data_IF_927331552325
#
_entry.id   IF_927331552325
#
_cell.length_a   1.000
_cell.length_b   1.000
_cell.length_c   1.000
_cell.angle_alpha   90.00
_cell.angle_beta   90.00
_cell.angle_gamma   90.00
#
_symmetry.space_group_name_H-M   'P 1'
#
loop_
_entity.id
_entity.type
_entity.pdbx_description
1 polymer ?
#
# COMPACT_ATOMS: atom_id res chain seq x y z
N UNK A 1 -9.14 41.08 -19.44
CA UNK A 1 -10.19 40.31 -18.39
C UNK A 1 -9.37 38.73 -18.15
N UNK A 2 -8.90 39.07 -16.80
CA UNK A 2 -8.25 38.12 -16.21
C UNK A 2 -9.27 37.06 -15.73
N UNK A 3 -8.94 35.63 -16.08
CA UNK A 3 -9.47 34.35 -15.78
C UNK A 3 -9.83 34.56 -14.60
N UNK A 4 -10.91 34.39 -13.84
CA UNK A 4 -11.40 33.88 -12.45
C UNK A 4 -11.09 32.91 -12.01
N UNK A 5 -9.67 32.04 -11.31
CA UNK A 5 -10.04 31.18 -11.03
C UNK A 5 -11.03 30.61 -9.63
N UNK A 6 -11.81 30.10 -9.99
CA UNK A 6 -12.97 29.46 -8.94
C UNK A 6 -12.23 27.88 -8.71
N UNK A 7 -11.23 28.27 -6.98
CA UNK A 7 -11.63 27.53 -5.78
C UNK A 7 -13.46 26.50 -5.97
N UNK A 8 -12.66 25.41 -6.03
CA UNK A 8 -14.31 24.37 -6.21
C UNK A 8 -14.49 24.04 -4.60
N UNK A 9 -14.95 25.08 -3.74
CA UNK A 9 -15.46 25.11 -2.61
C UNK A 9 -16.71 24.18 -1.99
N UNK A 10 -17.26 23.62 -3.10
CA UNK A 10 -18.23 22.65 -2.68
C UNK A 10 -18.74 21.77 -4.18
N UNK A 11 -17.99 20.57 -3.56
CA UNK A 11 -18.60 19.05 -4.56
C UNK A 11 -18.00 18.31 -3.91
N UNK A 12 -18.41 17.42 -2.74
CA UNK A 12 -17.69 16.36 -2.25
C UNK A 12 -16.61 16.50 -2.13
N UNK A 13 -15.74 16.34 -0.55
CA UNK A 13 -14.61 15.99 -0.33
C UNK A 13 -14.61 14.53 -1.18
N UNK A 14 -13.65 14.33 -2.40
CA UNK A 14 -13.18 13.01 -2.86
C UNK A 14 -12.74 12.43 -1.49
N UNK A 15 -13.42 10.84 -1.07
CA UNK A 15 -13.10 9.97 -0.13
C UNK A 15 -11.71 10.04 -0.69
N UNK A 16 -11.16 10.36 0.61
CA UNK A 16 -9.19 10.87 0.31
C UNK A 16 -8.61 9.48 -0.77
N UNK A 17 -8.86 10.00 -1.89
CA UNK A 17 -8.49 8.52 -3.27
C UNK A 17 -6.83 8.13 -2.97
N UNK A 18 -6.09 9.03 -2.04
CA UNK A 18 -4.69 9.09 -1.90
C UNK A 18 -4.30 7.89 -1.08
N UNK A 19 -5.88 7.03 -0.43
CA UNK A 19 -5.60 5.93 0.56
C UNK A 19 -4.73 4.65 0.04
N UNK A 20 -3.45 4.76 0.34
CA UNK A 20 -2.37 3.46 -0.47
C UNK A 20 -3.57 2.18 0.46
N UNK A 21 -3.74 1.85 -1.19
CA UNK A 21 -4.65 0.79 -0.40
C UNK A 21 -3.47 -0.56 -0.33
N UNK A 22 -2.53 -0.63 -1.01
CA UNK A 22 -1.29 -1.12 -1.15
C UNK A 22 -0.33 -1.24 -1.63
N UNK A 23 0.87 -1.04 -1.36
CA UNK A 23 2.28 -1.12 -1.78
C UNK A 23 3.33 -2.00 -1.64
N UNK A 24 4.22 -2.21 -2.65
CA UNK A 24 5.15 -3.21 -2.31
C UNK A 24 6.02 -2.68 -2.81
N UNK A 25 6.92 -2.91 -1.55
CA UNK A 25 8.68 -2.54 -1.13
C UNK A 25 9.69 -2.99 -2.10
N UNK A 26 10.50 -2.71 -3.11
CA UNK A 26 11.14 -3.78 -3.64
C UNK A 26 12.88 -3.48 -3.51
N UNK A 27 13.71 -4.75 -3.67
CA UNK A 27 14.83 -4.56 -3.52
C UNK A 27 15.72 -5.19 -5.02
N UNK A 28 15.66 -3.73 -5.90
CA UNK A 28 16.03 -4.24 -7.24
C UNK A 28 14.81 -5.25 -7.51
N UNK A 29 14.96 -6.24 -8.18
CA UNK A 29 14.14 -7.06 -8.81
C UNK A 29 13.04 -8.09 -7.71
N UNK A 30 13.46 -7.84 -6.29
CA UNK A 30 13.17 -8.80 -5.21
C UNK A 30 12.53 -7.95 -4.61
N UNK A 31 11.09 -8.54 -4.26
CA UNK A 31 9.67 -7.80 -3.57
C UNK A 31 10.33 -8.42 -1.94
N UNK A 32 9.75 -7.36 -1.09
CA UNK A 32 10.74 -7.73 0.24
C UNK A 32 9.12 -7.40 1.26
N UNK A 33 8.29 -6.24 0.83
CA UNK A 33 7.05 -6.73 1.81
C UNK A 33 6.01 -5.84 0.80
N UNK A 34 4.90 -6.06 1.84
CA UNK A 34 3.48 -5.59 1.03
C UNK A 34 3.14 -4.26 2.34
N UNK A 35 2.32 -3.53 2.34
CA UNK A 35 2.43 -2.62 2.91
C UNK A 35 0.55 -2.16 2.65
N UNK A 36 -0.24 -2.35 3.33
CA UNK A 36 -1.40 -2.17 3.32
C UNK A 36 -1.97 -1.25 4.41
N UNK A 37 -3.36 -0.21 4.00
CA UNK A 37 -4.14 0.83 4.69
C UNK A 37 -5.20 0.65 4.11
N UNK A 38 -6.17 -0.26 4.41
CA UNK A 38 -7.34 -0.74 3.26
C UNK A 38 -8.35 0.42 3.75
N UNK A 39 -8.39 1.38 5.09
CA UNK A 39 -9.40 2.55 5.30
C UNK A 39 -8.33 3.52 5.74
N UNK A 40 -9.23 5.08 5.55
CA UNK A 40 -8.32 5.93 6.20
C UNK A 40 -8.23 5.72 7.85
N UNK A 41 -9.36 4.96 8.38
CA UNK A 41 -8.92 4.68 10.02
C UNK A 41 -8.18 3.44 10.27
N UNK A 42 -8.00 2.37 8.96
CA UNK A 42 -7.34 0.96 9.69
C UNK A 42 -6.04 1.00 10.01
N UNK A 43 -5.18 0.30 11.09
CA UNK A 43 -4.08 0.61 11.07
C UNK A 43 -3.31 0.04 10.06
N UNK A 44 -2.26 0.54 9.89
CA UNK A 44 -1.05 0.35 8.46
C UNK A 44 -0.81 -1.67 8.67
N UNK A 45 -0.94 -2.51 7.97
CA UNK A 45 -0.55 -3.37 8.04
C UNK A 45 0.51 -3.90 6.90
N UNK A 46 1.56 -4.56 7.50
CA UNK A 46 2.99 -4.52 6.74
C UNK A 46 2.82 -6.76 7.02
N UNK A 47 3.35 -7.15 5.54
CA UNK A 47 3.70 -8.32 5.01
C UNK A 47 4.87 -8.79 4.69
N UNK A 48 5.29 -9.66 5.08
CA UNK A 48 6.66 -10.00 4.98
C UNK A 48 6.95 -11.07 3.66
N UNK A 49 7.38 -10.75 2.95
CA UNK A 49 7.90 -11.72 1.89
C UNK A 49 8.87 -12.81 1.93
N UNK A 50 9.55 -13.60 2.29
CA UNK A 50 10.12 -14.38 2.19
C UNK A 50 10.54 -15.01 1.08
N UNK A 51 11.90 -14.98 0.42
CA UNK A 51 12.43 -15.36 -1.09
C UNK A 51 13.23 -16.60 -0.23
N UNK A 52 13.73 -17.31 -1.57
CA UNK A 52 14.63 -18.37 -1.29
C UNK A 52 15.99 -18.33 -2.02
N UNK A 53 17.39 -18.81 -1.73
CA UNK A 53 18.44 -18.26 -2.44
C UNK A 53 18.42 -17.84 -3.76
N UNK A 54 16.80 -18.22 -4.56
CA UNK A 54 17.52 -17.97 -5.97
C UNK A 54 15.97 -17.04 -6.15
N UNK A 55 16.18 -15.71 -5.30
CA UNK A 55 15.17 -14.70 -5.04
C UNK A 55 13.89 -15.06 -5.12
N UNK A 56 13.20 -16.30 -4.76
CA UNK A 56 11.86 -16.78 -5.85
C UNK A 56 10.93 -16.40 -4.91
N UNK A 57 9.81 -15.56 -4.18
CA UNK A 57 8.89 -15.64 -3.20
C UNK A 57 8.35 -17.02 -2.93
N UNK A 58 8.69 -17.62 -1.68
CA UNK A 58 7.96 -18.61 -1.13
C UNK A 58 6.80 -18.66 -0.02
N UNK A 59 7.08 -18.11 1.07
CA UNK A 59 5.99 -17.77 1.68
C UNK A 59 5.55 -16.16 2.28
N UNK A 60 4.51 -15.60 2.34
CA UNK A 60 4.31 -14.39 3.05
C UNK A 60 3.45 -14.46 4.32
N UNK A 61 4.12 -13.76 5.60
CA UNK A 61 3.82 -13.80 6.85
C UNK A 61 3.21 -11.81 7.18
N UNK A 62 2.24 -12.15 8.05
CA UNK A 62 1.57 -10.80 9.15
C UNK A 62 2.78 -10.63 9.84
N UNK A 63 2.68 -9.29 10.45
CA UNK A 63 3.33 -8.92 11.85
C UNK A 63 3.58 -9.54 13.12
N UNK A 64 2.92 -10.75 12.64
CA UNK A 64 3.12 -11.68 13.92
C UNK A 64 3.71 -13.12 13.71
N UNK A 65 4.45 -13.03 12.36
CA UNK A 65 4.90 -14.41 12.15
C UNK A 65 3.71 -15.36 11.14
N UNK A 66 2.56 -14.93 11.27
CA UNK A 66 1.24 -15.66 10.91
C UNK A 66 1.44 -15.78 8.81
N UNK A 67 1.38 -17.01 8.42
CA UNK A 67 1.21 -17.36 7.14
C UNK A 67 0.35 -16.62 6.86
N UNK A 68 0.20 -15.58 5.65
CA UNK A 68 -1.14 -15.48 4.68
C UNK A 68 -1.04 -16.05 3.29
N UNK A 69 -0.14 -16.50 3.15
CA UNK A 69 0.09 -17.20 1.78
C UNK A 69 1.48 -18.17 1.62
N UNK A 70 0.96 -19.04 0.70
CA UNK A 70 2.44 -20.31 0.44
C UNK A 70 1.80 -20.96 -0.79
#
# INVERSE_FOLDING_TARGET
MIGEYKDNAATTTPTDDWLVRQETIWLGDIPLAVIKKPTATSPIQMYFIHTDHLNTPRVIVDQSNTIVWR
#
